data_IF_074904734486
#
_entry.id   IF_074904734486
#
_cell.length_a   1.000
_cell.length_b   1.000
_cell.length_c   1.000
_cell.angle_alpha   90.00
_cell.angle_beta   90.00
_cell.angle_gamma   90.00
#
_symmetry.space_group_name_H-M   'P 1'
#
loop_
_entity.id
_entity.type
_entity.pdbx_description
1 polymer ?
#
# COMPACT_ATOMS: atom_id res chain seq x y z
N UNK A 1 -0.79 -5.98 -19.39
CA UNK A 1 0.00 -7.21 -20.37
C UNK A 1 1.64 -7.01 -19.95
N UNK A 2 2.03 -6.22 -20.51
CA UNK A 2 3.49 -5.59 -20.32
C UNK A 2 3.87 -6.03 -18.48
N UNK A 3 3.61 -5.70 -17.42
CA UNK A 3 4.25 -6.42 -16.12
C UNK A 3 3.94 -7.95 -16.43
N UNK A 4 2.87 -8.63 -17.06
CA UNK A 4 2.90 -10.24 -16.73
C UNK A 4 3.92 -10.80 -18.02
N UNK A 5 4.36 -9.99 -18.34
CA UNK A 5 5.12 -10.60 -19.41
C UNK A 5 6.52 -10.35 -18.72
N UNK A 6 6.82 -9.07 -17.67
CA UNK A 6 7.98 -8.84 -17.26
C UNK A 6 8.19 -9.70 -15.85
N UNK A 7 6.90 -9.34 -15.54
CA UNK A 7 6.81 -9.61 -13.99
C UNK A 7 6.73 -11.82 -14.24
N UNK A 8 6.61 -12.27 -15.27
CA UNK A 8 6.53 -13.86 -15.03
C UNK A 8 5.39 -14.64 -14.42
N UNK A 9 4.92 -15.62 -14.60
CA UNK A 9 4.49 -16.00 -13.44
C UNK A 9 4.75 -16.54 -12.17
N UNK A 10 5.86 -15.80 -11.55
CA UNK A 10 6.09 -16.31 -10.43
C UNK A 10 5.40 -15.95 -9.31
N UNK A 11 5.40 -16.72 -8.01
CA UNK A 11 4.57 -16.60 -7.27
C UNK A 11 5.23 -15.56 -6.41
N UNK A 12 4.86 -14.82 -5.39
CA UNK A 12 5.51 -13.89 -4.61
C UNK A 12 6.65 -15.22 -3.64
N UNK A 13 6.46 -16.27 -3.19
CA UNK A 13 7.67 -16.69 -2.73
C UNK A 13 8.19 -17.72 -3.27
N UNK A 14 8.03 -18.03 -4.73
CA UNK A 14 8.75 -18.71 -5.26
C UNK A 14 9.96 -17.74 -5.73
N UNK A 15 10.29 -16.36 -5.26
CA UNK A 15 11.35 -15.63 -5.70
C UNK A 15 12.39 -15.28 -4.38
N UNK A 16 12.33 -16.44 -3.97
CA UNK A 16 12.53 -16.50 -2.30
C UNK A 16 14.01 -16.79 -1.98
N UNK A 17 15.05 -16.72 -2.92
CA UNK A 17 16.66 -16.46 -2.27
C UNK A 17 16.83 -15.51 -1.80
N UNK A 18 16.56 -14.21 -2.49
CA UNK A 18 16.49 -13.12 -2.37
C UNK A 18 16.12 -12.07 -1.54
N UNK A 19 16.30 -10.52 -1.00
CA UNK A 19 15.87 -9.78 0.36
C UNK A 19 14.38 -10.29 0.53
N UNK A 20 14.06 -9.97 1.41
CA UNK A 20 12.94 -9.71 2.18
C UNK A 20 12.06 -8.58 1.31
N UNK A 21 11.33 -8.68 1.19
CA UNK A 21 10.17 -7.68 0.04
C UNK A 21 8.61 -7.98 0.48
N UNK A 22 8.14 -6.34 0.62
CA UNK A 22 6.36 -6.21 1.17
C UNK A 22 6.20 -4.95 0.13
N UNK A 23 4.80 -5.14 -0.35
CA UNK A 23 4.36 -4.46 -0.99
C UNK A 23 3.04 -4.31 -0.95
N UNK A 24 2.68 -2.74 -0.24
CA UNK A 24 1.60 -2.46 0.76
C UNK A 24 0.24 -2.29 -1.01
N UNK A 25 -0.82 -2.74 -0.55
CA UNK A 25 -2.22 -2.32 -1.39
C UNK A 25 -3.16 -2.05 -0.40
N UNK A 26 -3.90 -0.69 -0.67
CA UNK A 26 -4.94 -0.51 0.12
C UNK A 26 -5.83 -1.01 -0.10
N UNK A 27 -7.09 -1.56 0.74
CA UNK A 27 -8.60 -2.51 0.14
C UNK A 27 -9.57 -1.26 0.80
N UNK A 28 -10.33 -1.37 -0.73
CA UNK A 28 -11.47 -0.02 -0.66
C UNK A 28 -12.77 -0.69 -0.19
N UNK A 29 -13.26 -2.10 -0.45
CA UNK A 29 -14.37 -2.52 -0.82
C UNK A 29 -15.26 -3.45 0.76
N UNK A 30 -14.33 -3.11 1.83
CA UNK A 30 -14.33 -4.10 2.46
C UNK A 30 -15.40 -3.79 3.61
N UNK A 31 -16.46 -2.71 3.53
CA UNK A 31 -17.59 -2.91 3.83
C UNK A 31 -18.18 -1.61 3.37
N UNK A 32 -20.00 -1.47 3.54
CA UNK A 32 -20.46 -0.30 2.65
C UNK A 32 -20.13 0.62 3.41
N UNK A 33 -19.95 2.15 2.59
CA UNK A 33 -19.53 3.13 2.75
C UNK A 33 -21.21 3.58 3.52
N UNK A 34 -21.17 3.85 4.88
CA UNK A 34 -21.92 4.89 5.66
C UNK A 34 -22.08 6.10 5.08
N UNK A 35 -22.87 6.87 4.65
CA UNK A 35 -23.12 8.52 4.09
C UNK A 35 -22.87 9.30 5.12
N UNK A 36 -22.93 9.29 6.65
CA UNK A 36 -22.69 10.21 7.32
C UNK A 36 -21.31 10.84 8.05
N UNK A 37 -20.51 11.48 8.30
CA UNK A 37 -19.46 11.63 8.86
C UNK A 37 -18.15 11.66 7.57
N UNK A 38 -17.94 12.56 6.63
CA UNK A 38 -17.06 12.12 6.04
C UNK A 38 -15.48 12.58 5.70
N UNK A 39 -15.47 13.19 7.12
CA UNK A 39 -13.88 13.57 7.49
C UNK A 39 -13.52 12.29 8.19
N UNK A 40 -14.31 11.44 8.65
CA UNK A 40 -13.44 10.35 10.25
C UNK A 40 -13.81 9.08 9.28
N UNK A 41 -14.41 8.99 8.69
CA UNK A 41 -15.20 7.26 8.54
C UNK A 41 -14.55 7.21 7.16
N UNK A 42 -14.02 7.57 6.15
CA UNK A 42 -12.93 7.07 4.89
C UNK A 42 -12.02 6.43 5.96
N UNK A 43 -11.17 7.31 6.69
CA UNK A 43 -9.77 6.24 7.12
C UNK A 43 -10.18 4.61 8.40
N UNK A 44 -11.37 4.59 8.91
CA UNK A 44 -11.78 3.15 9.50
C UNK A 44 -12.07 2.66 8.65
N UNK A 45 -12.60 2.72 7.45
CA UNK A 45 -12.92 1.10 6.46
C UNK A 45 -11.62 1.29 5.28
N UNK A 46 -10.75 1.91 5.56
CA UNK A 46 -9.78 1.09 4.59
C UNK A 46 -8.43 0.72 5.64
N UNK A 47 -8.72 -0.52 4.95
CA UNK A 47 -7.27 -2.00 5.06
C UNK A 47 -6.25 -1.94 4.30
N UNK A 48 -5.15 -1.83 4.63
CA UNK A 48 -4.40 -2.22 3.65
C UNK A 48 -3.84 -3.75 3.93
N UNK A 49 -3.34 -4.13 2.73
CA UNK A 49 -2.58 -5.61 2.50
C UNK A 49 -1.43 -5.95 2.23
N UNK A 50 -0.42 -6.00 3.14
CA UNK A 50 0.99 -6.60 2.65
C UNK A 50 1.18 -8.02 2.04
N UNK A 51 1.47 -8.03 0.46
CA UNK A 51 1.85 -8.75 -0.33
C UNK A 51 3.14 -8.98 0.05
N UNK A 52 3.60 -10.29 1.05
CA UNK A 52 5.00 -10.79 1.20
C UNK A 52 5.04 -11.56 0.09
N UNK A 53 6.74 -11.66 0.47
CA UNK A 53 8.08 -13.18 -0.46
C UNK A 53 7.92 -13.93 1.14
N UNK A 54 7.46 -13.70 2.14
CA UNK A 54 8.31 -14.03 3.34
C UNK A 54 6.73 -14.83 4.45
N UNK A 55 6.96 -15.66 5.13
CA UNK A 55 6.13 -15.94 6.54
C UNK A 55 6.59 -15.80 7.33
N UNK A 56 6.23 -15.40 8.45
CA UNK A 56 6.80 -15.02 9.78
C UNK A 56 6.94 -16.08 10.55
N UNK A 57 8.14 -16.50 11.22
CA UNK A 57 8.44 -17.56 12.54
C UNK A 57 7.01 -17.45 12.79
N UNK A 58 6.53 -19.30 13.30
CA UNK A 58 5.35 -19.39 14.08
C UNK A 58 5.38 -18.47 15.80
N UNK A 59 6.42 -18.27 16.17
CA UNK A 59 5.91 -17.58 17.53
C UNK A 59 5.96 -15.89 17.29
N UNK A 60 6.30 -15.35 16.07
CA UNK A 60 5.68 -14.02 15.78
C UNK A 60 4.91 -13.79 14.76
N UNK A 61 3.98 -13.13 15.10
CA UNK A 61 2.91 -12.55 13.88
C UNK A 61 2.65 -11.38 13.40
N UNK A 62 3.01 -10.90 12.20
CA UNK A 62 2.33 -9.31 12.07
C UNK A 62 1.10 -8.95 12.42
N UNK A 63 1.42 -7.80 12.59
CA UNK A 63 -0.36 -6.99 13.17
C UNK A 63 -0.89 -6.61 11.43
N UNK A 64 -0.33 -6.69 10.72
CA UNK A 64 -0.93 -6.09 9.40
C UNK A 64 -1.23 -7.37 8.60
N UNK A 65 -2.24 -7.34 7.99
CA UNK A 65 -3.20 -8.36 7.19
C UNK A 65 -1.95 -8.42 5.87
N UNK A 66 -1.64 -9.72 5.65
CA UNK A 66 -1.09 -9.98 4.39
C UNK A 66 -0.53 -11.16 3.66
N UNK A 67 -0.39 -11.56 2.63
CA UNK A 67 -0.59 -13.04 1.92
C UNK A 67 0.61 -13.50 1.14
N UNK A 68 1.23 -14.23 1.12
CA UNK A 68 2.26 -14.87 -0.30
C UNK A 68 1.83 -15.62 -1.36
N UNK A 69 0.42 -15.40 -1.51
CA UNK A 69 -0.09 -16.35 -2.30
C UNK A 69 -0.15 -16.03 -3.44
N UNK A 70 -0.05 -14.50 -3.64
CA UNK A 70 -0.05 -13.81 -5.24
C UNK A 70 1.19 -13.85 -6.10
N UNK A 71 0.79 -13.62 -7.00
CA UNK A 71 1.80 -13.25 -8.34
C UNK A 71 2.72 -11.93 -8.34
N UNK A 72 3.71 -11.58 -8.49
CA UNK A 72 4.52 -10.60 -8.26
C UNK A 72 3.94 -9.19 -8.55
N UNK A 73 3.67 -9.91 -10.13
CA UNK A 73 3.17 -8.52 -11.01
C UNK A 73 1.43 -8.21 -10.81
N UNK A 74 0.71 -8.99 -10.17
CA UNK A 74 -0.36 -8.85 -9.04
C UNK A 74 -0.07 -7.74 -7.78
N UNK A 75 0.73 -7.83 -7.24
CA UNK A 75 1.26 -7.05 -5.76
C UNK A 75 1.63 -5.96 -6.18
N UNK A 76 2.41 -5.77 -7.61
CA UNK A 76 2.52 -4.84 -8.05
C UNK A 76 1.32 -3.58 -8.83
N UNK A 77 0.51 -4.59 -9.19
CA UNK A 77 -0.55 -3.99 -10.28
C UNK A 77 -1.24 -2.83 -9.22
N UNK A 78 -2.14 -4.05 -8.03
CA UNK A 78 -2.45 -3.47 -6.92
C UNK A 78 -1.85 -2.33 -6.03
N UNK A 79 -0.63 -2.26 -5.99
CA UNK A 79 0.05 -1.41 -5.53
C UNK A 79 0.44 0.10 -5.89
N UNK A 80 -0.10 0.24 -7.14
CA UNK A 80 0.39 1.43 -8.16
C UNK A 80 -1.33 1.79 -9.23
N UNK A 81 -2.67 0.75 -8.49
CA UNK A 81 -3.17 1.13 -9.34
C UNK A 81 -3.97 2.58 -8.71
N UNK A 82 -3.34 3.76 -8.57
CA UNK A 82 -4.07 5.24 -8.47
C UNK A 82 -5.16 5.43 -8.73
N UNK A 83 -6.20 6.06 -7.73
CA UNK A 83 -7.03 6.40 -7.90
C UNK A 83 -7.44 7.73 -8.87
N UNK A 84 -8.47 7.50 -9.68
CA UNK A 84 -8.49 8.24 -10.73
C UNK A 84 -7.83 8.36 -12.23
N UNK A 85 -6.39 7.77 -11.67
CA UNK A 85 -5.93 7.14 -12.90
C UNK A 85 -6.04 5.82 -13.32
N UNK A 86 -6.18 4.97 -12.43
CA UNK A 86 -6.07 3.29 -12.72
C UNK A 86 -7.64 2.81 -11.94
N UNK A 87 -7.60 1.66 -12.46
CA UNK A 87 -8.87 1.22 -11.87
C UNK A 87 -8.48 0.22 -10.77
N UNK A 88 -8.74 0.25 -10.08
CA UNK A 88 -9.33 -0.99 -8.77
C UNK A 88 -8.62 -2.65 -9.07
N UNK A 89 -7.89 -2.75 -8.67
CA UNK A 89 -7.59 -4.66 -9.05
C UNK A 89 -8.44 -4.95 -7.81
N UNK A 90 -9.17 -6.16 -8.77
CA UNK A 90 -10.03 -7.13 -7.86
C UNK A 90 -8.85 -8.45 -7.67
N UNK A 91 -8.78 -9.11 -6.35
CA UNK A 91 -7.99 -9.81 -5.92
C UNK A 91 -8.98 -10.21 -4.97
N UNK A 92 -9.10 -11.86 -4.56
CA UNK A 92 -9.74 -11.99 -3.62
C UNK A 92 -11.23 -11.54 -3.20
N UNK A 93 -12.17 -11.21 -4.46
CA UNK A 93 -13.40 -10.33 -4.19
C UNK A 93 -13.06 -8.92 -3.36
N UNK A 94 -11.87 -8.90 -3.21
CA UNK A 94 -11.06 -7.37 -2.66
C UNK A 94 -10.91 -6.31 -3.72
N UNK A 95 -11.14 -5.35 -3.90
CA UNK A 95 -10.69 -4.12 -4.64
C UNK A 95 -9.80 -3.74 -3.99
N UNK A 96 -8.35 -3.38 -4.60
CA UNK A 96 -7.19 -3.28 -4.31
C UNK A 96 -7.01 -1.93 -5.29
N UNK A 97 -6.52 -0.82 -4.04
CA UNK A 97 -5.43 1.02 -4.78
C UNK A 97 -4.44 0.50 -4.15
N UNK A 98 -3.57 1.75 -5.13
CA UNK A 98 -2.87 2.09 -4.52
C UNK A 98 -2.49 2.37 -3.25
N UNK A 99 -1.41 1.95 -2.20
CA UNK A 99 -0.85 1.68 -1.24
C UNK A 99 -0.53 3.02 -0.36
N UNK A 100 -0.44 4.26 -1.39
CA UNK A 100 0.04 5.33 -0.89
C UNK A 100 -1.04 5.88 -0.49
N UNK A 101 -2.88 5.84 -0.69
CA UNK A 101 -3.54 6.39 -0.37
C UNK A 101 -3.90 6.58 0.76
N UNK A 102 -3.45 5.26 1.46
CA UNK A 102 -2.79 5.11 3.17
C UNK A 102 -1.81 5.36 3.80
N UNK A 103 -0.76 4.88 3.31
CA UNK A 103 1.08 4.55 3.80
C UNK A 103 1.28 4.54 2.28
N UNK A 104 1.97 5.86 2.13
CA UNK A 104 2.87 6.78 0.99
C UNK A 104 4.18 6.34 1.70
N UNK A 105 4.54 6.58 2.51
CA UNK A 105 5.63 6.43 3.47
C UNK A 105 5.88 5.09 3.97
N UNK A 106 6.33 3.26 3.82
CA UNK A 106 6.22 2.35 4.42
C UNK A 106 7.07 2.05 5.35
N UNK A 107 8.12 3.10 5.82
CA UNK A 107 9.25 2.61 6.74
C UNK A 107 8.92 2.22 7.81
N UNK A 108 7.63 2.79 8.23
CA UNK A 108 7.37 2.37 9.67
C UNK A 108 6.99 0.55 9.51
N UNK A 109 6.20 0.73 8.28
CA UNK A 109 5.58 -0.78 8.38
C UNK A 109 6.73 -1.76 8.38
N UNK A 110 7.60 -1.68 7.19
CA UNK A 110 9.12 -1.98 7.54
C UNK A 110 9.42 -2.32 8.42
N UNK A 111 9.85 -1.55 9.41
CA UNK A 111 10.86 -1.49 10.70
C UNK A 111 9.56 -2.70 11.75
N UNK A 112 8.42 -2.71 11.20
CA UNK A 112 7.73 -3.62 12.26
C UNK A 112 7.93 -5.09 11.75
N UNK A 113 7.57 -4.93 10.69
CA UNK A 113 7.73 -6.52 9.95
C UNK A 113 9.72 -7.19 9.97
N UNK A 114 10.40 -6.07 9.99
CA UNK A 114 11.79 -6.79 10.11
C UNK A 114 11.83 -7.41 11.74
N UNK A 115 11.38 -6.62 12.49
CA UNK A 115 11.51 -7.01 14.16
C UNK A 115 10.83 -8.26 14.44
N UNK A 116 9.86 -8.30 13.65
CA UNK A 116 9.29 -9.78 13.64
C UNK A 116 9.79 -10.80 12.87
N UNK A 117 10.62 -10.71 11.80
CA UNK A 117 11.54 -11.25 11.08
C UNK A 117 12.27 -11.57 11.95
N UNK A 118 13.09 -10.70 12.91
CA UNK A 118 14.53 -10.70 13.05
C UNK A 118 14.44 -10.21 14.63
N UNK A 119 13.92 -10.45 15.21
CA UNK A 119 13.56 -10.32 17.26
C UNK A 119 15.04 -9.87 17.71
N UNK A 120 16.20 -10.39 17.68
CA UNK A 120 17.33 -10.39 18.39
C UNK A 120 18.34 -9.47 17.47
N UNK A 121 17.65 -9.49 16.13
CA UNK A 121 19.05 -8.46 15.15
C UNK A 121 18.69 -7.25 15.62
N UNK A 122 19.86 -6.63 15.86
CA UNK A 122 19.67 -5.20 16.23
C UNK A 122 19.43 -4.66 14.49
N UNK A 123 18.90 -3.65 14.19
CA UNK A 123 19.06 -2.47 13.41
C UNK A 123 19.81 -1.67 12.84
N UNK A 124 20.84 -2.03 12.02
CA UNK A 124 22.38 -1.29 11.51
C UNK A 124 22.00 -0.19 11.25
N UNK A 125 20.54 -0.38 9.76
CA UNK A 125 20.51 0.98 8.50
C UNK A 125 19.21 0.88 8.57
N UNK A 126 18.19 2.38 8.53
CA UNK A 126 17.33 2.16 7.56
C UNK A 126 17.44 3.53 6.25
N UNK A 127 16.88 2.95 5.15
CA UNK A 127 16.93 3.97 3.88
C UNK A 127 15.49 4.05 3.78
N UNK A 128 14.72 5.40 3.64
CA UNK A 128 14.23 5.21 2.97
C UNK A 128 14.02 6.33 1.88
N UNK A 129 13.38 5.95 0.94
CA UNK A 129 13.83 6.78 -0.95
C UNK A 129 12.55 7.25 -0.81
N UNK A 130 12.09 8.59 -1.35
CA UNK A 130 10.56 8.97 -1.91
C UNK A 130 11.16 9.64 -3.28
N UNK A 131 10.34 9.87 -4.01
CA UNK A 131 10.10 10.45 -5.52
C UNK A 131 10.17 12.24 -5.62
N UNK A 132 10.16 12.68 -4.18
CA UNK A 132 10.04 13.94 -4.32
C UNK A 132 8.92 14.66 -3.66
N UNK A 133 8.96 16.03 -2.95
CA UNK A 133 7.05 16.47 -2.58
C UNK A 133 6.76 17.81 -3.28
N UNK A 134 5.70 17.69 -4.34
CA UNK A 134 5.29 18.79 -4.56
C UNK A 134 4.92 19.89 -3.55
N UNK A 135 5.70 21.05 -3.79
CA UNK A 135 5.78 22.11 -2.98
C UNK A 135 4.13 23.13 -3.38
N UNK A 136 2.61 22.34 -2.73
CA UNK A 136 1.89 23.24 -2.45
C UNK A 136 1.58 25.05 -2.82
N UNK A 137 2.20 25.72 -4.05
CA UNK A 137 1.54 26.79 -3.63
C UNK A 137 0.71 27.21 -3.31
N UNK A 138 0.69 28.04 -2.34
CA UNK A 138 -0.39 28.45 -1.12
C UNK A 138 -1.15 29.63 -2.02
N UNK A 139 -2.30 29.17 -2.91
CA UNK A 139 -2.82 30.13 -3.87
C UNK A 139 -4.25 30.83 -3.00
N UNK A 140 -3.98 31.94 -2.82
CA UNK A 140 -4.46 32.93 -1.97
C UNK A 140 -6.31 32.86 -1.96
N UNK A 141 -6.68 32.44 -3.01
CA UNK A 141 -8.55 32.27 -2.92
C UNK A 141 -8.14 30.78 -3.30
N UNK A 142 -9.66 30.05 -2.05
CA UNK A 142 -10.02 29.27 -2.15
C UNK A 142 -10.80 29.13 -3.10
N UNK A 143 -10.56 27.96 -4.35
CA UNK A 143 -11.51 27.27 -5.45
C UNK A 143 -12.44 26.65 -4.80
N UNK A 144 -13.99 26.47 -4.72
CA UNK A 144 -14.95 25.88 -4.65
C UNK A 144 -14.81 24.35 -4.23
N UNK A 145 -15.09 23.91 -3.09
CA UNK A 145 -14.96 22.49 -2.69
C UNK A 145 -15.26 21.66 -3.68
N UNK A 146 -14.53 21.05 -4.71
CA UNK A 146 -14.89 19.88 -5.30
C UNK A 146 -14.83 18.12 -4.84
N UNK A 147 -15.25 17.10 -5.11
CA UNK A 147 -14.73 16.07 -4.19
C UNK A 147 -13.54 15.43 -4.65
N UNK A 148 -13.29 15.79 -5.98
CA UNK A 148 -12.20 15.66 -6.38
C UNK A 148 -10.65 16.59 -6.11
N UNK A 149 -11.38 17.36 -5.78
CA UNK A 149 -9.68 18.22 -4.93
C UNK A 149 -9.77 17.46 -3.41
N UNK A 150 -10.49 16.97 -2.97
CA UNK A 150 -10.13 16.43 -1.79
C UNK A 150 -9.66 14.99 -1.87
N UNK A 151 -9.60 14.40 -3.17
CA UNK A 151 -9.01 13.11 -3.68
C UNK A 151 -7.16 13.24 -4.25
N UNK A 152 -7.14 14.64 -4.59
CA UNK A 152 -5.90 15.37 -4.98
C UNK A 152 -5.44 15.75 -3.91
N UNK A 153 -6.05 16.50 -3.17
CA UNK A 153 -5.04 16.52 -1.73
C UNK A 153 -4.89 15.98 -0.71
N UNK A 154 -5.82 14.27 -0.70
CA UNK A 154 -4.92 13.29 -0.44
C UNK A 154 -3.79 12.70 -0.98
N UNK A 155 -4.36 12.60 -1.91
CA UNK A 155 -3.08 12.27 -3.25
C UNK A 155 -1.58 12.65 -2.57
N UNK A 156 -2.09 14.30 -2.86
CA UNK A 156 -0.99 15.21 -2.55
C UNK A 156 -0.04 15.15 -1.10
N UNK A 157 -0.92 15.06 0.20
CA UNK A 157 -0.74 14.69 1.51
C UNK A 157 -0.18 13.76 1.58
N UNK A 158 -0.11 12.89 0.92
CA UNK A 158 0.66 11.43 0.65
C UNK A 158 1.91 11.38 -0.18
N UNK A 159 2.18 12.48 -0.64
CA UNK A 159 3.99 12.77 -1.02
C UNK A 159 4.57 13.59 -0.16
#
# INVERSE_FOLDING_TARGET
IILKEIGSDFSLLDSFNGPKLAIISCVVNNKPLMPFLFRYVIMINFEFTLFRNYEHPPTHSSHYRGSTKYKFWEAILASSAAPTYFKGVILDNLVHQDGGVLMNNPTAIALHEARQLWPRNHLQCIISVGNGRVMSKVDPEPEPYSWTSSVDAIIDSAT
#
